data_IF_838395522242
#
_entry.id   IF_838395522242
#
_cell.length_a   1.000
_cell.length_b   1.000
_cell.length_c   1.000
_cell.angle_alpha   90.00
_cell.angle_beta   90.00
_cell.angle_gamma   90.00
#
_symmetry.space_group_name_H-M   'P 1'
#
loop_
_entity.id
_entity.type
_entity.pdbx_description
1 polymer ?
#
# COMPACT_ATOMS: atom_id res chain seq x y z
N UNK A 1 5.52 5.57 -2.03
CA UNK A 1 6.24 4.25 -1.92
C UNK A 1 6.45 3.02 -2.34
N UNK A 2 4.74 2.86 -3.53
CA UNK A 2 4.78 1.01 -4.10
C UNK A 2 5.89 1.81 -5.00
N UNK A 3 5.86 2.73 -5.81
CA UNK A 3 6.67 3.13 -6.71
C UNK A 3 7.85 2.74 -6.65
N UNK A 4 8.46 3.11 -5.53
CA UNK A 4 9.66 3.17 -5.09
C UNK A 4 10.45 1.66 -4.53
N UNK A 5 9.22 0.89 -4.38
CA UNK A 5 9.83 -0.99 -4.37
C UNK A 5 9.33 -0.93 -5.75
N UNK A 6 8.74 -1.41 -7.02
CA UNK A 6 8.72 -1.17 -8.14
C UNK A 6 9.86 -0.56 -9.24
N UNK A 7 10.13 0.46 -9.08
CA UNK A 7 11.73 0.59 -8.94
C UNK A 7 12.99 -0.35 -8.36
N UNK A 8 12.82 -0.63 -7.10
CA UNK A 8 14.00 -1.80 -7.26
C UNK A 8 13.54 -3.33 -7.34
N UNK A 9 12.79 -3.55 -8.44
CA UNK A 9 12.70 -4.69 -9.35
C UNK A 9 13.16 -4.25 -10.98
N UNK A 10 12.42 -5.22 -11.50
CA UNK A 10 13.05 -5.59 -12.87
C UNK A 10 11.36 -5.10 -13.48
N UNK A 11 10.63 -4.40 -12.88
CA UNK A 11 9.06 -4.44 -13.09
C UNK A 11 8.93 -2.97 -13.73
N UNK A 12 7.99 -2.99 -15.06
CA UNK A 12 8.04 -1.75 -15.63
C UNK A 12 6.77 -1.47 -15.02
N UNK A 13 6.78 -0.52 -14.22
CA UNK A 13 5.75 0.47 -13.48
C UNK A 13 4.73 0.46 -14.50
N UNK A 14 4.93 0.99 -15.87
CA UNK A 14 3.64 1.47 -16.72
C UNK A 14 2.76 -0.08 -17.32
N UNK A 15 3.40 -1.10 -17.18
CA UNK A 15 2.53 -1.99 -17.08
C UNK A 15 1.54 -2.60 -16.48
N UNK A 16 0.15 -3.05 -17.09
CA UNK A 16 -1.05 -2.83 -16.24
C UNK A 16 -1.44 -4.12 -16.10
N UNK A 17 -2.42 -4.98 -15.13
CA UNK A 17 -3.30 -5.64 -15.01
C UNK A 17 -4.63 -5.46 -15.15
N UNK A 18 -4.92 -4.76 -14.38
CA UNK A 18 -6.39 -4.53 -14.09
C UNK A 18 -6.58 -2.93 -14.74
N UNK A 19 -5.53 -1.78 -14.68
CA UNK A 19 -6.03 -0.64 -15.27
C UNK A 19 -5.48 -0.65 -16.41
N UNK A 20 -6.07 0.28 -17.71
CA UNK A 20 -6.12 1.23 -18.58
C UNK A 20 -4.65 1.17 -18.70
N UNK A 21 -3.45 1.16 -19.77
CA UNK A 21 -2.46 1.30 -19.79
C UNK A 21 -2.06 2.86 -20.22
N UNK A 22 -3.04 3.36 -21.00
CA UNK A 22 -2.61 4.59 -21.40
C UNK A 22 -3.64 5.49 -20.87
N UNK A 23 -4.98 5.47 -19.90
CA UNK A 23 -5.23 6.38 -18.68
C UNK A 23 -4.00 7.05 -17.79
N UNK A 24 -3.12 6.36 -17.02
CA UNK A 24 -2.55 6.45 -16.47
C UNK A 24 -1.00 6.21 -16.46
N UNK A 25 0.21 7.05 -16.37
CA UNK A 25 1.81 7.27 -16.75
C UNK A 25 2.05 5.59 -15.69
N UNK A 26 1.84 5.50 -14.61
CA UNK A 26 1.73 4.37 -13.70
C UNK A 26 0.90 3.19 -13.40
N UNK A 27 0.18 2.49 -14.27
CA UNK A 27 -0.65 1.76 -14.44
C UNK A 27 -0.56 0.76 -12.69
N UNK A 28 0.44 0.05 -13.06
CA UNK A 28 1.24 -1.04 -11.58
C UNK A 28 1.07 -1.02 -10.80
N UNK A 29 1.54 0.97 -10.50
CA UNK A 29 1.36 1.22 -9.18
C UNK A 29 -0.03 1.49 -8.12
N UNK A 30 -1.01 1.42 -9.14
CA UNK A 30 -2.13 1.26 -9.38
C UNK A 30 -2.53 0.11 -8.77
N UNK A 31 -2.65 -1.10 -9.64
CA UNK A 31 -2.39 -2.48 -9.48
C UNK A 31 -2.58 -2.92 -7.94
N UNK A 32 -1.14 -2.60 -7.97
CA UNK A 32 -0.23 -3.42 -6.45
C UNK A 32 -1.40 -2.30 -5.27
N UNK A 33 -1.70 -1.40 -5.22
CA UNK A 33 -2.07 -0.10 -4.00
C UNK A 33 -3.15 -0.44 -3.90
N UNK A 34 -4.11 -1.25 -4.49
CA UNK A 34 -5.57 -1.83 -4.42
C UNK A 34 -5.22 -3.48 -3.62
N UNK A 35 -4.38 -3.86 -3.38
CA UNK A 35 -4.06 -5.26 -2.29
C UNK A 35 -3.41 -4.76 -1.34
N UNK A 36 -2.81 -3.55 -1.16
CA UNK A 36 -2.62 -3.16 0.30
C UNK A 36 -3.11 -1.76 0.81
N UNK A 37 -4.36 -1.37 -0.10
CA UNK A 37 -5.01 -0.46 0.37
C UNK A 37 -6.05 -0.95 2.18
N UNK A 38 -6.50 -2.03 1.96
CA UNK A 38 -7.17 -2.34 3.31
C UNK A 38 -5.94 -2.81 4.40
N UNK A 39 -5.26 -3.77 3.53
CA UNK A 39 -4.13 -4.06 4.69
C UNK A 39 -3.39 -2.94 5.21
N UNK A 40 -2.82 -1.45 4.90
CA UNK A 40 -2.09 -0.65 5.34
C UNK A 40 -3.16 0.71 5.71
N UNK A 41 -3.64 1.10 4.27
CA UNK A 41 -4.24 2.59 4.59
C UNK A 41 -5.74 2.17 5.59
N UNK A 42 -6.40 1.54 5.33
CA UNK A 42 -7.61 1.31 5.86
C UNK A 42 -7.48 0.88 7.67
N UNK A 43 -6.31 0.35 7.61
CA UNK A 43 -5.76 0.38 9.50
C UNK A 43 -5.11 1.10 9.74
N UNK A 44 -4.70 1.97 9.12
CA UNK A 44 -4.29 2.88 9.36
C UNK A 44 -5.20 3.93 9.80
N UNK A 45 -6.25 4.32 9.15
CA UNK A 45 -7.31 4.95 9.07
C UNK A 45 -8.05 4.56 10.56
N UNK A 46 -8.16 2.92 10.78
CA UNK A 46 -8.93 2.78 12.21
C UNK A 46 -8.43 2.82 13.50
N UNK A 47 -7.03 2.58 13.23
CA UNK A 47 -5.72 3.40 14.55
C UNK A 47 -6.31 4.86 15.05
N UNK A 48 -5.75 5.40 13.78
CA UNK A 48 -6.32 6.82 14.06
C UNK A 48 -7.85 7.25 15.09
N UNK A 49 -8.67 6.47 14.40
CA UNK A 49 -9.67 7.03 14.59
C UNK A 49 -10.29 6.36 16.15
N UNK A 50 -9.89 5.17 15.83
CA UNK A 50 -10.11 4.21 17.27
C UNK A 50 -8.64 4.92 18.93
N UNK A 51 -7.75 5.15 18.44
CA UNK A 51 -6.73 5.75 19.24
C UNK A 51 -7.15 7.20 19.82
N UNK A 52 -8.46 7.81 19.01
CA UNK A 52 -8.44 9.38 19.19
C UNK A 52 -7.02 10.16 18.57
N UNK A 53 -6.20 9.83 17.52
CA UNK A 53 -4.96 10.14 17.38
C UNK A 53 -5.47 11.71 16.52
N UNK A 54 -6.43 11.15 15.43
CA UNK A 54 -7.38 12.68 14.67
C UNK A 54 -8.44 13.22 15.38
N UNK A 55 -8.76 14.40 15.41
CA UNK A 55 -9.77 15.12 15.59
C UNK A 55 -10.58 16.01 14.95
N UNK A 56 -11.19 16.52 14.98
CA UNK A 56 -12.24 17.53 14.15
C UNK A 56 -11.00 18.80 13.34
N UNK A 57 -10.37 19.14 14.93
CA UNK A 57 -9.33 20.01 14.93
C UNK A 57 -8.38 20.03 13.89
N UNK A 58 -7.84 18.69 12.99
CA UNK A 58 -7.31 18.56 12.11
C UNK A 58 -7.30 18.27 10.96
N UNK A 59 -8.77 18.43 10.75
CA UNK A 59 -9.31 18.87 8.96
C UNK A 59 -10.00 20.73 8.95
N UNK A 60 -9.53 20.45 7.97
CA UNK A 60 -9.87 22.06 7.11
C UNK A 60 -11.10 21.59 6.12
N UNK A 61 -11.78 22.85 6.80
CA UNK A 61 -13.51 22.42 5.40
C UNK A 61 -13.08 23.66 4.79
N UNK A 62 -13.74 23.13 3.73
CA UNK A 62 -13.75 24.36 2.13
C UNK A 62 -15.70 23.42 1.48
N UNK A 63 -15.94 24.90 0.57
CA UNK A 63 -17.42 24.55 0.22
C UNK A 63 -17.88 23.13 -0.18
N UNK A 64 -16.79 22.15 -0.97
CA UNK A 64 -17.43 20.70 -0.95
C UNK A 64 -15.93 20.13 -0.61
N UNK A 65 -15.54 20.19 0.09
CA UNK A 65 -14.00 19.39 0.26
C UNK A 65 -13.69 19.53 2.02
N UNK A 66 -13.41 18.30 2.15
CA UNK A 66 -12.84 18.18 3.79
C UNK A 66 -11.60 17.36 3.87
N UNK A 67 -10.67 17.87 4.43
CA UNK A 67 -8.93 17.28 4.05
C UNK A 67 -8.49 18.02 5.83
N UNK A 68 -7.25 16.67 5.46
CA UNK A 68 -5.74 17.00 6.72
C UNK A 68 -5.38 18.05 6.24
N UNK A 69 -5.61 19.19 7.91
CA UNK A 69 -4.37 20.05 8.06
C UNK A 69 -3.32 19.60 7.82
N UNK A 70 -2.19 20.63 7.70
CA UNK A 70 -0.23 20.12 7.97
C UNK A 70 -0.24 19.24 9.44
N UNK A 71 -0.78 19.68 10.70
CA UNK A 71 -0.89 19.06 12.19
C UNK A 71 -1.64 17.33 11.79
N UNK A 72 -2.89 17.45 10.94
CA UNK A 72 -3.68 16.24 10.67
C UNK A 72 -2.74 15.20 9.88
N UNK A 73 -2.13 16.01 8.44
CA UNK A 73 -1.68 15.25 7.92
C UNK A 73 -0.06 14.62 8.63
N UNK A 74 0.43 15.38 9.21
CA UNK A 74 1.58 14.81 10.11
C UNK A 74 1.44 13.57 11.25
N UNK A 75 0.64 13.96 11.80
CA UNK A 75 0.02 12.86 12.43
C UNK A 75 -0.52 11.26 11.29
N UNK A 76 -0.96 11.57 10.48
CA UNK A 76 -1.19 10.59 9.79
C UNK A 76 -0.12 9.80 8.67
N UNK A 77 1.00 10.49 8.52
CA UNK A 77 2.00 10.29 7.96
C UNK A 77 3.23 9.46 8.99
N UNK A 78 3.05 9.53 10.35
CA UNK A 78 3.93 8.91 11.36
C UNK A 78 3.23 7.76 11.47
N UNK A 79 1.86 7.84 11.81
CA UNK A 79 1.50 6.22 11.66
C UNK A 79 0.87 5.32 10.66
N UNK A 80 1.04 5.69 9.49
CA UNK A 80 1.57 4.95 8.33
C UNK A 80 2.87 4.70 8.17
N UNK A 81 4.03 5.62 8.30
CA UNK A 81 5.29 4.88 8.33
C UNK A 81 5.77 3.63 9.54
N UNK A 82 4.55 4.07 10.86
CA UNK A 82 5.03 3.02 11.61
C UNK A 82 4.19 1.92 11.51
N UNK A 83 2.96 1.67 10.92
CA UNK A 83 2.68 0.70 10.18
C UNK A 83 3.36 -0.02 9.20
N UNK A 84 3.80 0.45 8.72
CA UNK A 84 5.28 0.15 7.18
C UNK A 84 6.00 -0.77 7.47
N UNK A 85 6.77 -0.04 8.45
CA UNK A 85 7.77 -0.95 9.75
C UNK A 85 7.30 -1.85 10.04
N UNK A 86 6.08 -2.18 10.71
CA UNK A 86 5.32 -3.12 11.35
C UNK A 86 5.95 -4.21 10.73
N UNK A 87 5.41 -5.18 11.91
CA UNK A 87 5.98 -6.95 11.11
C UNK A 87 4.57 -7.59 11.22
N UNK A 88 4.39 -9.06 10.53
CA UNK A 88 3.59 -9.97 10.62
C UNK A 88 4.54 -10.98 10.08
N UNK A 89 3.83 -12.30 10.46
CA UNK A 89 4.47 -13.49 10.12
C UNK A 89 4.06 -13.97 8.80
N UNK A 90 5.00 -14.06 7.16
CA UNK A 90 4.54 -14.48 6.50
C UNK A 90 4.24 -15.77 6.17
N UNK A 91 3.26 -16.52 5.59
CA UNK A 91 3.23 -17.76 5.81
C UNK A 91 4.11 -18.48 5.00
N UNK A 92 4.60 -18.18 3.71
CA UNK A 92 5.34 -18.88 2.93
C UNK A 92 6.76 -18.71 3.42
N UNK A 93 7.22 -17.91 4.23
CA UNK A 93 8.19 -17.95 4.74
C UNK A 93 8.40 -17.88 6.08
N UNK A 94 7.71 -18.58 6.39
CA UNK A 94 8.20 -18.56 7.92
C UNK A 94 8.62 -18.05 9.16
N UNK A 95 8.77 -17.12 8.79
CA UNK A 95 9.30 -15.51 9.53
C UNK A 95 8.76 -14.60 9.44
N UNK A 96 8.85 -13.52 10.52
CA UNK A 96 8.50 -11.87 10.16
C UNK A 96 9.23 -11.25 9.00
N UNK A 97 7.92 -10.65 8.42
CA UNK A 97 8.13 -9.62 7.71
C UNK A 97 7.78 -8.33 7.60
N UNK A 98 8.44 -6.92 7.35
CA UNK A 98 7.47 -5.93 7.54
C UNK A 98 6.77 -5.89 6.22
N UNK A 99 5.49 -4.81 6.79
CA UNK A 99 4.38 -4.56 5.07
C UNK A 99 5.16 -4.23 4.02
N UNK A 100 6.11 -3.29 4.13
CA UNK A 100 7.02 -2.14 3.21
C UNK A 100 7.37 -3.57 2.64
N UNK A 101 8.47 -4.29 3.04
CA UNK A 101 9.23 -5.65 2.66
C UNK A 101 8.50 -6.78 1.70
N UNK A 102 6.93 -6.71 2.43
CA UNK A 102 5.73 -7.62 1.41
C UNK A 102 5.18 -6.63 -0.11
N UNK A 103 5.36 -5.51 0.23
CA UNK A 103 5.26 -4.81 -1.34
C UNK A 103 5.94 -5.51 -2.36
N UNK A 104 7.53 -5.35 -2.02
CA UNK A 104 8.70 -6.18 -2.93
C UNK A 104 8.07 -7.74 -3.06
N UNK A 105 7.61 -8.47 -2.39
CA UNK A 105 7.55 -9.88 -2.30
C UNK A 105 6.28 -9.75 -3.51
N UNK A 106 5.67 -9.21 -3.10
CA UNK A 106 4.31 -8.96 -4.61
C UNK A 106 5.27 -8.63 -5.98
N UNK A 107 5.75 -7.60 -6.06
CA UNK A 107 6.21 -7.49 -7.13
C UNK A 107 7.43 -8.54 -7.58
N UNK A 108 8.06 -9.32 -7.00
CA UNK A 108 8.82 -10.50 -7.34
C UNK A 108 7.69 -11.69 -7.80
N UNK A 109 6.66 -12.06 -7.09
CA UNK A 109 5.48 -12.50 -7.70
C UNK A 109 4.77 -11.82 -8.94
N UNK A 110 4.77 -11.17 -9.41
CA UNK A 110 4.19 -10.45 -10.39
C UNK A 110 5.64 -10.82 -11.67
N UNK A 111 6.46 -10.55 -11.04
CA UNK A 111 8.29 -11.26 -12.06
C UNK A 111 8.16 -12.41 -12.66
N UNK A 112 7.46 -13.49 -11.59
CA UNK A 112 7.61 -14.86 -11.66
C UNK A 112 6.77 -14.89 -12.43
N UNK A 113 5.68 -14.82 -12.58
CA UNK A 113 4.27 -15.04 -13.04
C UNK A 113 4.56 -14.97 -14.74
N UNK A 114 5.44 -13.64 -14.99
CA UNK A 114 5.67 -13.21 -16.36
C UNK A 114 7.22 -13.96 -16.70
N UNK A 115 7.94 -14.46 -15.90
CA UNK A 115 8.68 -15.24 -16.39
C UNK A 115 8.75 -16.49 -16.60
N UNK A 116 8.02 -17.27 -15.82
CA UNK A 116 7.80 -18.64 -15.42
C UNK A 116 6.44 -19.59 -16.26
N UNK A 117 5.49 -17.88 -16.55
CA UNK A 117 3.87 -18.35 -16.66
C UNK A 117 3.18 -18.95 -15.85
N UNK A 118 3.39 -18.80 -14.26
CA UNK A 118 2.99 -19.33 -13.27
C UNK A 118 1.44 -18.48 -12.51
N UNK A 119 0.74 -19.24 -12.24
CA UNK A 119 -0.41 -18.47 -11.82
C UNK A 119 -0.11 -17.38 -10.73
N UNK A 120 -0.48 -16.14 -10.85
CA UNK A 120 -0.18 -15.01 -9.72
C UNK A 120 -1.56 -15.08 -8.62
N UNK A 121 -0.79 -15.56 -7.26
CA UNK A 121 -1.71 -15.69 -6.02
C UNK A 121 -1.44 -14.66 -5.39
N UNK A 122 -1.93 -13.20 -5.44
CA UNK A 122 -1.63 -12.55 -4.30
C UNK A 122 -1.95 -12.53 -3.29
N UNK A 123 -1.13 -11.93 -1.98
CA UNK A 123 -1.39 -12.23 -1.23
C UNK A 123 -2.99 -11.86 -0.47
N UNK A 124 -3.08 -12.70 0.48
CA UNK A 124 -4.47 -12.36 1.08
C UNK A 124 -4.54 -12.66 2.51
N UNK A 125 -4.96 -11.79 3.43
CA UNK A 125 -5.04 -12.04 4.95
C UNK A 125 -5.94 -12.48 5.33
N UNK A 126 -5.96 -13.92 6.09
CA UNK A 126 -7.37 -14.43 6.42
C UNK A 126 -7.68 -13.88 7.44
N UNK A 127 -9.07 -13.37 7.68
CA UNK A 127 -9.25 -12.57 8.73
C UNK A 127 -9.80 -13.74 10.24
#
# INVERSE_FOLDING_TARGET
>A
MILSEIFKTQLDPKVSYLHEPFERRYSLNLDLSEIFKPLIVDRVIFTLINKEMIKPEHFDQELNFCYLNDSGRKIFIQEFDRKLNSTLKYPKLERKVSYRYMLRLECYKLIKNFLEKKPYDSFKIYW
#
